data_IF_237413465911
#
_entry.id   IF_237413465911
#
_cell.length_a   1.000
_cell.length_b   1.000
_cell.length_c   1.000
_cell.angle_alpha   90.00
_cell.angle_beta   90.00
_cell.angle_gamma   90.00
#
_symmetry.space_group_name_H-M   'P 1'
#
loop_
_entity.id
_entity.type
_entity.pdbx_description
1 polymer ?
#
# COMPACT_ATOMS: atom_id res chain seq x y z
N UNK A 1 5.33 2.32 -3.37
CA UNK A 1 3.84 2.55 -2.58
C UNK A 1 3.87 3.74 -1.56
N UNK A 2 2.80 4.21 -2.05
CA UNK A 2 2.05 5.22 -1.76
C UNK A 2 0.45 4.81 -0.98
N UNK A 3 0.56 5.49 0.18
CA UNK A 3 -0.97 5.06 0.60
C UNK A 3 -1.59 6.00 0.04
N UNK A 4 -2.61 5.83 -0.61
CA UNK A 4 -4.02 6.57 -0.56
C UNK A 4 -4.58 5.66 -1.05
N UNK A 5 -5.61 5.75 -0.37
CA UNK A 5 -7.18 5.51 -0.75
C UNK A 5 -7.13 6.18 -2.11
N UNK A 6 -7.47 5.26 -3.30
CA UNK A 6 -7.40 6.11 -4.77
C UNK A 6 -8.61 6.41 -5.04
N UNK A 7 -9.29 7.40 -4.47
CA UNK A 7 -10.18 7.99 -4.73
C UNK A 7 -9.98 8.55 -6.61
N UNK A 8 -10.74 7.50 -7.47
CA UNK A 8 -10.67 7.63 -8.69
C UNK A 8 -11.28 9.14 -9.46
N UNK A 9 -10.54 10.23 -9.30
CA UNK A 9 -10.84 11.41 -10.13
C UNK A 9 -10.51 11.03 -11.85
N UNK A 10 -9.89 9.92 -11.74
CA UNK A 10 -10.01 9.21 -13.65
C UNK A 10 -10.85 8.44 -14.25
N UNK A 11 -11.92 8.25 -13.62
CA UNK A 11 -12.36 6.97 -13.75
C UNK A 11 -13.50 7.52 -15.41
N UNK A 12 -13.41 8.84 -15.95
CA UNK A 12 -13.66 8.89 -17.27
C UNK A 12 -12.48 8.08 -18.60
N UNK A 13 -11.29 7.99 -17.75
CA UNK A 13 -10.11 7.34 -19.44
C UNK A 13 -9.78 6.34 -19.13
N UNK A 14 -10.91 5.20 -18.70
CA UNK A 14 -10.50 3.61 -19.17
C UNK A 14 -9.60 3.06 -18.78
N UNK A 15 -9.00 3.81 -17.70
CA UNK A 15 -8.08 3.03 -17.06
C UNK A 15 -8.81 2.31 -15.93
N UNK A 16 -8.10 0.71 -15.74
CA UNK A 16 -8.15 -0.03 -15.17
C UNK A 16 -7.16 0.14 -13.42
N UNK A 17 -8.59 1.01 -12.48
CA UNK A 17 -7.56 0.83 -11.32
C UNK A 17 -8.72 -0.40 -10.92
N UNK A 18 -8.00 -1.13 -10.44
CA UNK A 18 -8.36 -2.27 -9.36
C UNK A 18 -9.34 -1.32 -8.39
N UNK A 19 -10.21 -2.06 -7.73
CA UNK A 19 -11.16 -1.88 -6.99
C UNK A 19 -10.12 -1.75 -5.41
N UNK A 20 -9.08 -0.62 -4.61
CA UNK A 20 -8.74 -1.12 -3.69
C UNK A 20 -9.47 -1.26 -2.69
N UNK A 21 -10.04 -2.74 -2.44
CA UNK A 21 -10.39 -3.03 -1.18
C UNK A 21 -9.38 -2.94 -0.05
N UNK A 22 -9.69 -1.73 0.55
CA UNK A 22 -8.61 -0.70 1.47
C UNK A 22 -9.27 -0.70 2.85
N UNK A 23 -8.97 -1.43 3.90
CA UNK A 23 -9.32 -1.35 5.44
C UNK A 23 -8.70 -0.41 5.92
N UNK A 24 -9.45 0.87 6.19
CA UNK A 24 -8.44 1.94 6.90
C UNK A 24 -9.16 1.45 9.14
N UNK A 25 -8.09 1.79 9.56
CA UNK A 25 -8.04 1.52 10.90
C UNK A 25 -7.14 2.22 11.55
N UNK A 26 -8.02 3.15 12.45
CA UNK A 26 -7.39 4.22 13.69
C UNK A 26 -7.20 3.29 14.58
N UNK A 27 -6.02 4.32 15.76
CA UNK A 27 -6.26 4.33 16.99
C UNK A 27 -7.28 3.64 17.75
N UNK A 28 -8.50 4.09 17.64
CA UNK A 28 -9.43 3.43 18.33
C UNK A 28 -10.38 2.51 17.94
N UNK A 29 -9.93 1.96 16.93
CA UNK A 29 -10.54 0.97 16.22
C UNK A 29 -9.34 -0.13 16.58
N UNK A 30 -8.41 0.08 16.57
CA UNK A 30 -7.22 -1.28 16.31
C UNK A 30 -7.47 -1.84 17.50
N UNK A 31 -7.77 -2.02 18.54
CA UNK A 31 -7.98 -2.96 19.46
C UNK A 31 -9.17 -3.67 19.37
N UNK A 32 -10.17 -3.87 18.39
CA UNK A 32 -11.43 -4.30 17.96
C UNK A 32 -11.12 -4.84 16.36
N UNK A 33 -9.85 -4.63 16.05
CA UNK A 33 -9.74 -5.02 14.52
C UNK A 33 -9.08 -6.47 14.56
N UNK A 34 -9.28 -7.73 14.08
CA UNK A 34 -8.80 -9.03 14.06
C UNK A 34 -8.23 -9.23 13.06
N UNK A 35 -7.33 -10.16 13.00
CA UNK A 35 -6.43 -10.13 11.73
C UNK A 35 -7.42 -11.10 10.54
N UNK A 36 -8.39 -12.00 11.35
CA UNK A 36 -9.26 -13.01 10.85
C UNK A 36 -10.33 -12.58 9.50
N UNK A 37 -10.70 -11.88 9.62
CA UNK A 37 -12.38 -10.96 9.16
C UNK A 37 -11.44 -10.45 8.14
N UNK A 38 -10.41 -9.87 8.26
CA UNK A 38 -9.56 -9.55 6.82
C UNK A 38 -9.17 -10.26 6.10
N UNK A 39 -8.67 -10.88 6.31
CA UNK A 39 -7.63 -12.18 5.85
C UNK A 39 -8.83 -12.88 4.94
N UNK A 40 -10.19 -13.13 5.70
CA UNK A 40 -11.51 -13.92 4.65
C UNK A 40 -12.10 -12.93 3.95
N UNK A 41 -11.72 -11.52 4.24
CA UNK A 41 -12.36 -10.58 2.41
C UNK A 41 -11.10 -10.06 1.56
N UNK A 42 -9.79 -9.79 2.45
CA UNK A 42 -8.88 -9.55 1.16
C UNK A 42 -7.78 -10.53 0.90
N UNK A 43 -7.89 -12.07 1.22
CA UNK A 43 -6.81 -13.06 1.21
C UNK A 43 -5.51 -13.00 2.03
N UNK A 44 -4.20 -13.67 1.98
CA UNK A 44 -3.23 -13.10 2.13
C UNK A 44 -2.10 -13.57 1.11
N UNK A 45 -1.23 -12.82 1.00
CA UNK A 45 -0.42 -12.22 2.52
C UNK A 45 -0.94 -10.34 2.41
N UNK A 46 -1.11 -9.91 3.69
CA UNK A 46 -1.90 -8.79 3.78
C UNK A 46 -0.87 -7.90 3.90
N UNK A 47 -0.76 -6.56 3.61
CA UNK A 47 0.09 -5.75 3.38
C UNK A 47 -0.48 -4.02 4.62
N UNK A 48 0.40 -3.95 6.04
CA UNK A 48 -0.21 -2.78 6.33
C UNK A 48 0.47 -1.37 6.27
N UNK A 49 0.21 -0.37 6.33
CA UNK A 49 0.65 0.81 5.90
C UNK A 49 0.30 2.07 6.67
N UNK A 50 1.05 2.73 6.72
CA UNK A 50 0.18 4.16 7.61
C UNK A 50 -0.17 5.71 6.52
N UNK A 51 -1.22 5.69 6.20
CA UNK A 51 -2.19 6.51 5.16
C UNK A 51 -1.53 7.21 4.94
N UNK A 52 -0.70 8.26 5.54
CA UNK A 52 -0.21 9.56 4.86
C UNK A 52 1.14 9.11 4.42
N UNK A 53 2.11 8.40 4.55
CA UNK A 53 3.72 7.96 4.36
C UNK A 53 3.65 7.62 3.38
N UNK A 54 5.25 8.16 2.62
CA UNK A 54 6.08 7.44 1.28
C UNK A 54 7.19 6.56 1.48
N UNK A 55 7.71 6.36 0.44
CA UNK A 55 8.88 5.71 0.69
C UNK A 55 9.09 4.23 1.29
N UNK A 56 8.03 3.72 1.60
CA UNK A 56 7.64 2.12 2.06
C UNK A 56 8.30 2.66 3.69
N UNK A 57 7.82 3.42 4.60
CA UNK A 57 8.43 3.83 5.62
C UNK A 57 7.22 2.82 6.82
N UNK A 58 7.33 2.13 7.90
CA UNK A 58 6.16 1.70 8.40
C UNK A 58 5.47 0.33 7.61
N UNK A 59 5.49 -0.05 5.91
CA UNK A 59 4.32 -0.82 5.74
C UNK A 59 5.76 -2.14 6.01
N UNK A 60 4.34 -3.12 6.12
CA UNK A 60 4.58 -4.49 6.71
C UNK A 60 3.75 -5.63 5.94
N UNK A 61 4.28 -6.41 5.41
CA UNK A 61 3.90 -7.94 4.16
C UNK A 61 3.49 -8.71 5.74
N UNK A 62 2.48 -8.84 5.91
CA UNK A 62 1.73 -9.52 7.25
C UNK A 62 1.46 -11.03 6.66
N UNK A 63 1.41 -12.15 7.19
CA UNK A 63 1.04 -13.39 7.02
C UNK A 63 0.63 -14.33 7.78
N UNK A 64 0.81 -13.58 9.46
CA UNK A 64 0.18 -14.32 10.43
C UNK A 64 -0.35 -13.20 11.40
N UNK A 65 -1.27 -13.67 12.49
CA UNK A 65 -1.99 -12.66 13.21
C UNK A 65 -1.21 -12.24 13.89
N UNK A 66 0.19 -12.49 14.58
CA UNK A 66 1.04 -12.10 15.73
C UNK A 66 1.83 -10.87 14.77
N UNK A 67 2.16 -10.96 13.48
CA UNK A 67 2.59 -10.10 12.84
C UNK A 67 1.36 -8.86 11.88
N UNK A 68 0.32 -9.09 12.09
CA UNK A 68 -0.69 -8.57 12.15
C UNK A 68 -0.65 -7.15 12.95
N UNK A 69 -0.34 -7.34 14.31
CA UNK A 69 -0.47 -6.42 15.21
C UNK A 69 0.47 -5.83 15.51
N UNK A 70 1.85 -6.83 15.58
CA UNK A 70 3.12 -5.94 15.12
C UNK A 70 2.95 -4.66 14.03
N UNK A 71 2.55 -5.34 13.07
CA UNK A 71 2.53 -4.17 11.54
C UNK A 71 1.18 -3.49 11.87
N UNK A 72 0.11 -3.25 13.06
CA UNK A 72 -0.48 -2.47 12.86
C UNK A 72 -0.24 -1.43 13.93
N UNK A 73 0.12 -1.55 14.99
CA UNK A 73 1.58 -1.17 16.06
C UNK A 73 2.38 -0.36 15.76
N UNK A 74 3.40 -0.60 14.50
CA UNK A 74 4.22 -0.07 13.73
C UNK A 74 3.69 1.25 12.95
N UNK A 75 2.38 0.82 11.99
CA UNK A 75 1.91 1.90 10.88
C UNK A 75 1.12 2.94 11.77
N UNK A 76 0.72 2.51 13.04
CA UNK A 76 0.09 3.54 13.80
C UNK A 76 1.11 4.37 14.86
N UNK A 77 2.79 3.94 14.82
CA UNK A 77 3.83 4.58 15.41
C UNK A 77 4.08 5.74 14.21
N UNK A 78 3.73 5.59 13.30
CA UNK A 78 3.96 6.56 11.79
C UNK A 78 2.80 7.81 11.53
N UNK A 79 1.50 7.12 11.78
CA UNK A 79 0.43 7.77 11.59
C UNK A 79 -0.84 7.17 12.74
N UNK A 80 -2.23 8.11 12.58
CA UNK A 80 -3.50 7.86 13.36
C UNK A 80 -3.85 7.30 12.61
N UNK A 81 -3.46 6.66 11.32
CA UNK A 81 -4.59 5.74 10.35
C UNK A 81 -3.38 4.57 9.74
N UNK A 82 -3.88 3.97 9.62
CA UNK A 82 -3.51 2.45 9.01
C UNK A 82 -4.34 2.46 7.60
N UNK A 83 -4.10 1.69 7.06
CA UNK A 83 -4.25 1.01 5.68
C UNK A 83 -4.27 -0.46 5.79
N UNK A 84 -5.05 -1.53 5.57
CA UNK A 84 -4.77 -2.69 5.32
C UNK A 84 -5.36 -3.05 3.99
N UNK A 85 -4.24 -3.38 3.17
CA UNK A 85 -4.65 -4.00 1.67
C UNK A 85 -4.57 -5.68 1.45
N UNK A 86 -5.00 -6.28 0.39
CA UNK A 86 -4.34 -7.36 0.04
C UNK A 86 -2.92 -7.44 -0.65
N UNK A 87 -2.13 -8.38 -0.88
CA UNK A 87 -0.80 -8.38 -2.14
C UNK A 87 -1.23 -8.77 -2.92
N UNK A 88 -1.05 -7.96 -3.77
CA UNK A 88 -1.26 -8.30 -5.20
C UNK A 88 0.19 -8.84 -5.58
N UNK A 89 0.51 -10.02 -6.77
CA UNK A 89 1.35 -10.80 -7.10
C UNK A 89 1.50 -9.68 -8.74
N UNK A 90 2.50 -8.86 -8.85
CA UNK A 90 2.19 -8.70 -10.55
C UNK A 90 3.19 -7.39 -10.23
N UNK A 91 3.98 -7.14 -11.46
CA UNK A 91 5.17 -6.14 -11.77
C UNK A 91 4.77 -4.44 -11.40
N UNK A 92 5.34 -3.81 -10.52
CA UNK A 92 5.25 -2.27 -10.60
C UNK A 92 5.84 -1.79 -11.20
N UNK A 93 4.86 -0.99 -11.67
CA UNK A 93 5.43 -0.10 -13.56
C UNK A 93 5.14 1.10 -12.81
N UNK A 94 5.98 1.92 -13.43
CA UNK A 94 6.02 3.80 -12.93
C UNK A 94 6.04 4.43 -14.35
N UNK A 95 5.48 5.46 -14.32
CA UNK A 95 5.37 6.41 -15.24
C UNK A 95 5.17 7.68 -14.58
N UNK A 96 6.44 8.45 -14.88
CA UNK A 96 6.37 10.14 -14.64
C UNK A 96 5.14 11.30 -15.49
N UNK A 97 4.83 11.94 -14.97
CA UNK A 97 3.76 13.17 -15.93
C UNK A 97 4.49 14.60 -15.72
N UNK A 98 4.80 14.76 -16.77
CA UNK A 98 5.31 17.01 -16.53
C UNK A 98 4.52 17.29 -17.87
N UNK A 99 4.26 18.61 -17.07
CA UNK A 99 3.49 19.40 -17.61
C UNK A 99 2.06 20.19 -17.61
N UNK A 100 1.14 20.87 -17.47
CA UNK A 100 -0.01 21.43 -17.50
C UNK A 100 -0.87 20.97 -17.69
N UNK A 101 -1.54 21.93 -18.91
CA UNK A 101 -2.61 22.00 -19.66
C UNK A 101 -2.16 20.92 -21.05
N UNK A 102 -0.94 20.65 -21.29
CA UNK A 102 -0.31 19.56 -22.18
C UNK A 102 0.71 18.45 -21.15
N UNK A 103 -0.03 17.97 -20.48
CA UNK A 103 1.17 17.09 -19.70
C UNK A 103 1.39 15.85 -20.80
N UNK A 104 3.18 16.02 -20.84
CA UNK A 104 3.67 14.51 -21.32
C UNK A 104 3.93 13.25 -20.17
N UNK A 105 3.53 12.20 -21.11
CA UNK A 105 3.95 11.34 -20.14
C UNK A 105 5.08 10.72 -20.41
N UNK A 106 6.06 10.19 -19.60
CA UNK A 106 7.55 9.36 -19.45
C UNK A 106 7.67 7.56 -20.27
N UNK A 107 8.57 7.38 -20.61
CA UNK A 107 8.05 5.73 -20.83
C UNK A 107 8.14 5.31 -19.43
N UNK A 108 7.53 4.08 -19.75
CA UNK A 108 6.99 2.80 -18.21
C UNK A 108 8.21 2.74 -17.79
N UNK A 109 8.72 2.87 -16.44
CA UNK A 109 9.86 2.01 -16.12
C UNK A 109 9.24 0.82 -14.83
N UNK A 110 9.97 -0.49 -15.28
CA UNK A 110 9.28 -1.61 -14.49
C UNK A 110 10.66 -1.33 -13.24
N UNK A 111 10.13 -1.51 -12.22
CA UNK A 111 10.98 -1.58 -10.86
C UNK A 111 10.73 -3.58 -10.55
N UNK A 112 12.28 -3.84 -10.62
CA UNK A 112 12.27 -5.47 -10.60
C UNK A 112 12.95 -5.32 -9.39
N UNK A 113 12.12 -6.20 -8.37
CA UNK A 113 12.58 -6.35 -7.11
C UNK A 113 13.36 -8.10 -6.90
N UNK A 114 14.20 -8.05 -6.53
CA UNK A 114 15.04 -8.87 -6.20
C UNK A 114 14.38 -9.49 -4.69
N UNK A 115 14.06 -8.68 -4.15
CA UNK A 115 13.67 -8.98 -2.34
C UNK A 115 12.09 -8.74 -2.37
N UNK A 116 11.33 -9.47 -1.11
CA UNK A 116 9.65 -10.12 -1.05
C UNK A 116 8.69 -9.29 -1.13
N UNK A 117 9.52 -7.80 -1.32
CA UNK A 117 8.70 -6.89 -1.84
C UNK A 117 9.85 -5.30 -1.75
N UNK A 118 9.35 -4.18 -2.17
CA UNK A 118 10.32 -3.12 -2.30
C UNK A 118 10.20 -1.93 -1.29
N UNK A 119 11.35 -2.71 -0.16
CA UNK A 119 11.21 -2.20 1.42
C UNK A 119 11.84 -0.80 1.23
N UNK A 120 12.29 -0.33 2.35
CA UNK A 120 12.91 0.95 2.74
C UNK A 120 14.25 0.87 2.69
N UNK A 121 14.79 -0.37 2.88
CA UNK A 121 16.25 -0.85 2.67
C UNK A 121 16.29 -1.12 0.79
N UNK A 122 15.87 -1.54 0.51
CA UNK A 122 15.86 -1.74 -0.59
C UNK A 122 15.86 -0.32 -2.25
N UNK A 123 15.47 0.65 -1.17
CA UNK A 123 15.58 1.75 -2.06
C UNK A 123 16.97 2.52 -1.75
N UNK A 124 17.38 2.62 -0.36
CA UNK A 124 18.44 3.85 -0.28
C UNK A 124 19.84 3.08 0.62
N UNK A 125 19.59 1.24 0.64
CA UNK A 125 20.68 1.19 2.02
C UNK A 125 21.41 -0.08 0.85
N UNK A 126 21.02 -0.53 0.14
CA UNK A 126 21.70 -1.77 -0.71
C UNK A 126 22.13 -1.52 -1.95
#
# INVERSE_FOLDING_TARGET
MRARLANCAGASAGVAANRAHAWSINRVSAARCGCWPLVAELGTPLFVKPANQGSSVGVSKVRSEAEFHTALALALSFDHKALVESAITGREIECAVLGNEHPEASVCGEVVVHDDFYSYDTKYIS
#
